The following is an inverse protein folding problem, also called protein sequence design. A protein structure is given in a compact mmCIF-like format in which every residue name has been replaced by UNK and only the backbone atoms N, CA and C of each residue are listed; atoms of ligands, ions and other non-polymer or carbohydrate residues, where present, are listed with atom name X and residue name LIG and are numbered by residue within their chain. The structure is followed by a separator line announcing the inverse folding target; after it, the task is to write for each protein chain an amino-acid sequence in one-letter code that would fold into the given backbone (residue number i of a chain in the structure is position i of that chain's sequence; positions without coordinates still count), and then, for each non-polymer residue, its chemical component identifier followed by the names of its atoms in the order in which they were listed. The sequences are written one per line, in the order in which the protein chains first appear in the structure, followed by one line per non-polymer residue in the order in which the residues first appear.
data_IF_120755056597
#
_entry.id   IF_120755056597
#
_cell.length_a   1.000
_cell.length_b   1.000
_cell.length_c   1.000
_cell.angle_alpha   90.00
_cell.angle_beta   90.00
_cell.angle_gamma   90.00
#
_symmetry.space_group_name_H-M   'P 1'
#
loop_
_entity.id
_entity.type
_entity.pdbx_description
1 polymer ?
#
# COMPACT_ATOMS: atom_id res chain seq x y z
N UNK A 1 -2.32 5.79 5.57
CA UNK A 1 -3.40 5.57 4.14
C UNK A 1 -4.24 4.32 5.39
N UNK A 2 -3.18 3.16 5.34
CA UNK A 2 -3.90 1.64 5.79
C UNK A 2 -4.80 1.65 6.43
N UNK A 3 -5.07 2.70 7.47
CA UNK A 3 -5.36 2.79 8.73
C UNK A 3 -7.10 3.58 8.21
N UNK A 4 -7.17 4.18 7.40
CA UNK A 4 -8.37 4.84 7.02
C UNK A 4 -9.57 4.06 6.31
N UNK A 5 -8.25 2.78 5.31
CA UNK A 5 -9.26 2.00 4.28
C UNK A 5 -9.69 0.68 5.79
N UNK A 6 -8.92 0.53 6.85
CA UNK A 6 -9.33 -0.33 8.02
C UNK A 6 -10.55 0.35 8.74
N UNK A 7 -10.54 1.62 9.09
CA UNK A 7 -11.89 2.32 9.37
C UNK A 7 -12.91 2.15 8.65
N UNK A 8 -13.00 2.78 7.41
CA UNK A 8 -14.32 2.39 6.26
C UNK A 8 -14.92 0.91 6.36
N UNK A 9 -13.51 -0.23 6.16
CA UNK A 9 -14.15 -1.52 5.59
C UNK A 9 -15.56 -1.94 6.10
N UNK A 10 -15.21 -2.06 7.40
CA UNK A 10 -16.74 -2.74 8.10
C UNK A 10 -17.73 -1.95 7.81
N UNK A 11 -17.39 -0.31 7.54
CA UNK A 11 -19.38 0.03 7.57
C UNK A 11 -19.14 0.10 6.27
N UNK A 12 -18.58 0.09 5.19
CA UNK A 12 -18.39 -0.67 3.49
C UNK A 12 -19.51 -2.36 3.50
N UNK A 13 -18.78 -2.69 4.26
CA UNK A 13 -19.32 -4.28 4.19
C UNK A 13 -20.83 -4.47 4.81
N UNK A 14 -20.72 -3.80 6.18
CA UNK A 14 -22.49 -3.54 6.65
C UNK A 14 -23.31 -3.83 6.02
N UNK A 15 -24.69 -4.76 6.04
CA UNK A 15 -25.60 -5.21 5.30
C UNK A 15 -25.43 -5.54 3.92
N UNK A 16 -24.44 -6.52 3.57
CA UNK A 16 -23.78 -7.02 2.37
C UNK A 16 -23.41 -8.25 2.50
N UNK A 17 -23.51 -8.91 0.66
CA UNK A 17 -22.87 -10.65 1.21
C UNK A 17 -21.50 -10.32 2.29
N UNK A 18 -20.79 -9.51 2.68
CA UNK A 18 -19.16 -9.78 3.25
C UNK A 18 -19.05 -9.02 4.24
N UNK A 19 -20.48 -8.66 4.89
CA UNK A 19 -20.37 -8.72 6.34
C UNK A 19 -19.90 -9.33 7.08
N UNK A 20 -18.57 -9.43 7.86
CA UNK A 20 -17.60 -9.88 8.66
C UNK A 20 -17.06 -10.53 7.91
N UNK A 21 -16.70 -9.97 6.73
CA UNK A 21 -15.55 -10.38 6.31
C UNK A 21 -14.10 -9.47 6.64
N UNK A 22 -13.17 -10.75 6.92
CA UNK A 22 -11.51 -9.75 7.19
C UNK A 22 -10.75 -9.17 6.70
N UNK A 23 -10.23 -8.29 6.72
CA UNK A 23 -9.21 -7.57 5.87
C UNK A 23 -7.90 -7.17 6.29
N UNK A 24 -7.10 -8.09 5.56
CA UNK A 24 -5.60 -7.93 5.66
C UNK A 24 -5.03 -7.16 4.83
N UNK A 25 -4.54 -6.13 5.26
CA UNK A 25 -3.62 -4.88 4.65
C UNK A 25 -1.88 -5.14 4.61
N UNK A 26 -1.17 -5.75 3.50
CA UNK A 26 0.29 -6.22 3.76
C UNK A 26 0.77 -4.66 3.37
N UNK A 27 1.22 -4.00 4.31
CA UNK A 27 1.63 -2.56 4.27
C UNK A 27 3.63 -2.76 3.49
N UNK A 28 3.54 -2.05 2.36
CA UNK A 28 4.98 -2.49 1.63
C UNK A 28 5.79 -1.14 1.93
N UNK A 29 7.08 -1.02 2.20
CA UNK A 29 7.72 0.54 2.87
C UNK A 29 7.93 0.90 1.20
N UNK A 30 7.67 2.37 1.67
CA UNK A 30 7.94 2.79 0.29
C UNK A 30 9.85 3.23 -0.07
N UNK A 31 9.50 2.84 -1.66
CA UNK A 31 11.02 2.87 -2.25
C UNK A 31 10.85 3.54 -3.40
N UNK A 32 11.87 4.87 -3.60
CA UNK A 32 12.53 5.53 -4.14
C UNK A 32 13.53 4.94 -5.34
N UNK A 33 13.90 5.50 -6.24
CA UNK A 33 15.27 5.31 -7.41
C UNK A 33 15.75 6.91 -7.33
N UNK A 34 17.01 6.90 -7.55
CA UNK A 34 17.15 8.78 -7.74
C UNK A 34 16.83 8.94 -9.57
N UNK A 35 16.93 9.56 -9.89
CA UNK A 35 17.26 9.71 -11.33
C UNK A 35 18.61 9.86 -11.68
N UNK A 36 19.05 11.11 -11.11
CA UNK A 36 20.27 11.44 -11.13
C UNK A 36 21.57 10.26 -11.34
N UNK A 37 21.75 9.21 -9.89
CA UNK A 37 22.32 8.19 -9.44
C UNK A 37 22.10 6.87 -9.68
N UNK A 38 20.67 6.37 -9.66
CA UNK A 38 20.06 5.29 -10.25
C UNK A 38 19.94 4.80 -8.53
N UNK A 39 20.22 5.59 -6.85
CA UNK A 39 20.60 4.87 -5.25
C UNK A 39 18.79 4.72 -5.20
N UNK A 40 18.73 3.26 -4.92
CA UNK A 40 17.68 2.99 -4.06
C UNK A 40 17.44 3.51 -2.83
N UNK A 41 16.46 4.54 -2.12
CA UNK A 41 16.26 4.80 -1.02
C UNK A 41 14.87 4.67 -0.41
N UNK A 42 15.53 4.16 0.92
CA UNK A 42 13.32 3.92 1.48
C UNK A 42 13.27 5.21 1.97
N UNK A 43 11.38 5.09 1.71
CA UNK A 43 11.03 6.53 1.68
C UNK A 43 9.82 6.56 2.66
N UNK A 44 9.50 7.31 3.77
CA UNK A 44 8.82 7.02 4.97
C UNK A 44 7.52 8.19 4.25
N UNK A 45 7.73 9.31 3.46
CA UNK A 45 7.03 10.31 3.23
C UNK A 45 7.45 9.93 1.20
N UNK A 46 6.32 10.52 0.84
CA UNK A 46 6.49 10.44 -0.95
C UNK A 46 7.23 11.58 -1.50
N UNK A 47 8.56 12.37 -0.25
CA UNK A 47 9.48 13.27 -0.99
C UNK A 47 10.83 13.13 -0.28
N UNK A 48 12.00 12.70 -0.41
CA UNK A 48 12.73 12.86 0.32
C UNK A 48 14.37 13.38 -0.80
N UNK A 49 15.66 13.72 -0.18
CA UNK A 49 16.77 13.77 -0.77
C UNK A 49 17.51 12.40 -0.75
N UNK A 50 17.83 12.15 -1.70
CA UNK A 50 19.32 11.21 -1.94
C UNK A 50 20.41 11.69 -1.04
N UNK A 51 20.56 10.24 -0.19
CA UNK A 51 21.79 10.63 0.19
C UNK A 51 23.12 10.19 0.06
N UNK A 52 23.19 10.34 -1.14
CA UNK A 52 24.51 9.49 -2.38
C UNK A 52 24.79 10.92 -3.28
N UNK A 53 23.88 11.45 -3.59
CA UNK A 53 23.79 12.58 -4.62
C UNK A 53 23.67 13.88 -4.13
N UNK A 54 22.28 14.59 -3.15
CA UNK A 54 21.95 14.93 -2.62
C UNK A 54 20.99 15.89 -3.51
N UNK A 55 20.44 14.88 -4.82
CA UNK A 55 19.40 15.14 -5.68
C UNK A 55 18.06 15.05 -5.37
N UNK A 56 17.23 15.67 -5.22
CA UNK A 56 15.60 15.77 -5.37
C UNK A 56 14.47 14.88 -6.11
N UNK A 57 15.24 14.68 -7.15
CA UNK A 57 14.52 14.12 -8.64
C UNK A 57 14.39 12.52 -8.18
N UNK A 58 13.56 12.06 -7.20
CA UNK A 58 12.88 10.99 -6.94
C UNK A 58 12.15 10.32 -7.24
N UNK A 59 12.27 9.11 -8.33
CA UNK A 59 11.30 8.19 -8.49
C UNK A 59 10.48 6.99 -7.82
N UNK A 60 9.25 7.39 -6.98
CA UNK A 60 8.74 6.63 -6.56
C UNK A 60 8.69 5.14 -7.41
N UNK A 61 9.62 3.74 -6.65
CA UNK A 61 8.98 2.43 -7.40
C UNK A 61 8.04 1.52 -6.76
N UNK A 62 8.32 1.71 -5.75
CA UNK A 62 7.21 1.16 -4.32
C UNK A 62 6.74 1.72 -3.55
N UNK A 63 5.75 1.40 -3.03
CA UNK A 63 4.44 2.22 -1.68
C UNK A 63 3.43 2.47 -1.88
N UNK A 64 2.83 3.36 -3.70
CA UNK A 64 1.76 3.62 -4.18
C UNK A 64 1.16 2.46 -4.38
N UNK A 65 1.37 1.18 -4.34
CA UNK A 65 0.40 0.45 -4.57
C UNK A 65 -0.66 -0.04 -3.85
N UNK A 66 -1.75 0.36 -4.34
CA UNK A 66 -3.52 -0.68 -3.53
C UNK A 66 -3.87 -1.51 -4.18
N UNK A 67 -3.43 -2.83 -4.20
CA UNK A 67 -3.85 -4.20 -4.83
C UNK A 67 -5.02 -5.19 -4.31
N UNK A 68 -5.70 -5.47 -4.96
CA UNK A 68 -6.07 -7.01 -4.29
C UNK A 68 -5.49 -8.23 -4.33
N UNK A 69 -4.90 -8.24 -3.61
CA UNK A 69 -3.82 -9.37 -3.48
C UNK A 69 -4.11 -11.20 -3.72
N UNK A 70 -5.38 -11.13 -2.78
CA UNK A 70 -5.70 -12.76 -2.57
C UNK A 70 -7.23 -12.10 -2.11
N UNK A 71 -8.63 -13.13 -2.24
CA UNK A 71 -9.52 -13.32 -1.61
C UNK A 71 -10.27 -14.39 -1.88
N UNK A 72 -10.65 -14.84 -0.46
CA UNK A 72 -11.12 -16.13 -0.14
C UNK A 72 -12.40 -16.13 0.21
N UNK A 73 -13.00 -16.94 -0.40
CA UNK A 73 -14.58 -17.27 -0.40
C UNK A 73 -14.81 -18.33 0.43
N UNK A 74 -15.73 -18.57 1.35
CA UNK A 74 -16.29 -19.93 1.92
C UNK A 74 -17.98 -20.00 1.07
N UNK A 75 -17.57 -20.99 0.49
CA UNK A 75 -19.41 -21.82 -0.22
C UNK A 75 -19.64 -22.67 0.88
N UNK A 76 -20.93 -22.11 1.73
CA UNK A 76 -21.81 -23.06 2.79
C UNK A 76 -22.18 -24.21 0.79
N UNK A 77 -21.57 -25.01 1.04
CA UNK A 77 -22.27 -26.59 0.14
C UNK A 77 -23.67 -26.82 0.94
N UNK A 78 -24.74 -26.57 0.06
CA UNK A 78 -26.13 -26.80 0.50
C UNK A 78 -26.26 -28.31 0.11
#
# INVERSE_FOLDING_TARGET
MPDAIRFCFDVCCQGTVVEGANLEIIETPGLASCCNCGAKIPLSEPFGICDRCGSVELKIIQGEELKIKSMEIEDLCA
#
